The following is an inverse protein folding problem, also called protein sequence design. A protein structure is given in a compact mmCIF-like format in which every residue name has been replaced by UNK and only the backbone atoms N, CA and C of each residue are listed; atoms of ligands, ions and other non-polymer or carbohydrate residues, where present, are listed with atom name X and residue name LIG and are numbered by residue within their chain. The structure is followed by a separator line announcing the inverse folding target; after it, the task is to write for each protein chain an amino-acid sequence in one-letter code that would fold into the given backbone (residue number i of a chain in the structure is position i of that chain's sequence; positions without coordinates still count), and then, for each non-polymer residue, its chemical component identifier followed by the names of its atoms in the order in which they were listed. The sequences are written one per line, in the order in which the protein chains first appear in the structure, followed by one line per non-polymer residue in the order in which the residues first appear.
data_IF_452076647637
#
_entry.id   IF_452076647637
#
_cell.length_a   1.000
_cell.length_b   1.000
_cell.length_c   1.000
_cell.angle_alpha   90.00
_cell.angle_beta   90.00
_cell.angle_gamma   90.00
#
_symmetry.space_group_name_H-M   'P 1'
#
loop_
_entity.id
_entity.type
_entity.pdbx_description
1 polymer ?
#
# COMPACT_ATOMS: atom_id res chain seq x y z
N UNK A 1 15.87 -20.98 -0.39
CA UNK A 1 16.62 -19.97 -1.12
C UNK A 1 16.42 -19.93 -2.34
N UNK A 2 16.61 -18.40 -2.76
CA UNK A 2 16.37 -18.19 -4.65
C UNK A 2 17.87 -18.93 -5.20
N UNK A 3 18.11 -19.67 -6.14
CA UNK A 3 19.80 -19.78 -7.20
C UNK A 3 20.22 -18.47 -7.84
N UNK A 4 21.40 -18.28 -7.54
CA UNK A 4 22.10 -17.11 -7.89
C UNK A 4 21.91 -16.95 -9.55
N UNK A 5 21.97 -18.07 -10.47
CA UNK A 5 21.98 -18.22 -11.47
C UNK A 5 20.41 -17.74 -12.16
N UNK A 6 19.55 -17.70 -11.37
CA UNK A 6 18.25 -16.97 -11.95
C UNK A 6 18.77 -15.39 -12.80
N UNK A 7 19.87 -14.95 -11.80
CA UNK A 7 20.31 -13.88 -12.56
C UNK A 7 20.72 -14.06 -13.91
N UNK A 8 20.90 -15.21 -14.45
CA UNK A 8 21.81 -15.14 -15.69
C UNK A 8 20.24 -15.09 -16.45
N UNK A 9 18.70 -15.69 -16.56
CA UNK A 9 17.82 -15.62 -16.83
C UNK A 9 17.59 -13.73 -17.14
N UNK A 10 18.65 -13.12 -18.61
CA UNK A 10 18.45 -11.66 -18.37
C UNK A 10 16.91 -11.49 -19.54
N UNK A 11 16.72 -12.37 -20.33
CA UNK A 11 15.41 -12.60 -20.65
C UNK A 11 14.23 -12.49 -20.76
N UNK A 12 13.98 -12.70 -18.65
CA UNK A 12 13.47 -13.35 -17.99
C UNK A 12 12.16 -11.87 -18.33
N UNK A 13 10.87 -12.41 -18.17
CA UNK A 13 9.92 -11.12 -18.12
C UNK A 13 9.13 -11.20 -17.02
N UNK A 14 8.59 -12.59 -16.34
CA UNK A 14 8.15 -12.90 -15.52
C UNK A 14 8.60 -13.72 -14.96
N UNK A 15 8.84 -13.23 -13.47
CA UNK A 15 9.20 -14.16 -12.14
C UNK A 15 8.28 -14.30 -11.19
N UNK A 16 7.42 -15.71 -10.77
CA UNK A 16 6.61 -15.63 -9.65
C UNK A 16 7.14 -16.48 -8.68
N UNK A 17 7.38 -16.27 -7.52
CA UNK A 17 7.84 -17.06 -6.51
C UNK A 17 6.61 -16.81 -5.36
N UNK A 18 5.44 -16.66 -5.72
CA UNK A 18 4.26 -16.97 -5.07
C UNK A 18 4.13 -18.52 -4.57
N UNK A 19 3.49 -18.11 -3.04
CA UNK A 19 3.32 -19.85 -2.40
C UNK A 19 5.00 -20.67 -2.22
N UNK A 20 5.97 -20.24 -2.42
CA UNK A 20 7.44 -20.47 -2.10
C UNK A 20 7.80 -20.32 -0.54
N UNK A 21 6.65 -20.96 0.37
CA UNK A 21 6.85 -20.66 1.89
C UNK A 21 8.04 -20.84 2.37
N UNK A 22 8.87 -21.88 1.99
CA UNK A 22 10.71 -22.03 2.07
C UNK A 22 11.36 -21.00 1.90
N UNK A 23 11.12 -20.10 1.15
CA UNK A 23 12.09 -19.05 0.64
C UNK A 23 12.24 -17.92 1.99
N UNK A 24 13.74 -18.39 2.47
CA UNK A 24 14.13 -17.39 3.07
C UNK A 24 15.19 -16.93 2.85
N UNK A 25 15.42 -16.77 1.61
CA UNK A 25 16.72 -15.87 0.92
C UNK A 25 17.09 -15.85 -0.36
N UNK A 26 16.93 -14.44 -0.59
CA UNK A 26 17.03 -13.83 -2.23
C UNK A 26 18.62 -13.40 -2.40
N UNK A 27 19.54 -14.03 -2.60
CA UNK A 27 21.13 -13.19 -2.73
C UNK A 27 21.01 -12.19 -3.59
N UNK A 28 21.06 -10.89 -2.66
CA UNK A 28 21.68 -9.87 -3.66
C UNK A 28 22.05 -9.62 -4.85
N UNK A 29 22.08 -8.74 -5.50
CA UNK A 29 22.08 -8.21 -6.55
C UNK A 29 21.35 -9.62 -8.20
N UNK A 30 20.90 -10.13 -7.35
CA UNK A 30 19.66 -10.84 -8.47
C UNK A 30 18.76 -10.09 -9.21
N UNK A 31 18.23 -9.10 -8.50
CA UNK A 31 17.05 -8.86 -9.81
C UNK A 31 17.59 -7.09 -10.21
N UNK A 32 19.17 -6.58 -9.73
CA UNK A 32 19.65 -6.12 -10.79
C UNK A 32 19.98 -6.80 -12.13
N UNK A 33 20.38 -7.92 -12.35
CA UNK A 33 20.49 -8.61 -14.11
C UNK A 33 19.12 -9.21 -14.34
N UNK A 34 18.08 -8.94 -14.09
CA UNK A 34 17.03 -9.21 -14.22
C UNK A 34 16.34 -7.67 -15.05
N UNK A 35 16.84 -6.88 -15.75
CA UNK A 35 16.59 -5.58 -16.28
C UNK A 35 15.45 -5.71 -17.13
N UNK A 36 15.33 -6.70 -18.21
CA UNK A 36 13.81 -7.18 -19.16
C UNK A 36 12.18 -7.55 -17.90
N UNK A 37 12.62 -7.50 -16.66
CA UNK A 37 11.65 -8.38 -15.92
C UNK A 37 9.97 -7.28 -15.56
N UNK A 38 9.20 -7.41 -16.42
CA UNK A 38 7.77 -6.81 -16.19
C UNK A 38 6.86 -7.17 -15.45
N UNK A 39 6.83 -8.54 -15.03
CA UNK A 39 6.03 -8.82 -13.80
C UNK A 39 7.25 -9.64 -12.68
N UNK A 40 6.85 -8.92 -11.53
CA UNK A 40 7.52 -10.07 -10.41
C UNK A 40 6.02 -10.57 -8.94
N UNK A 41 6.18 -11.25 -8.90
CA UNK A 41 5.23 -11.96 -8.08
C UNK A 41 5.85 -12.80 -6.78
N UNK A 42 6.01 -11.78 -5.56
CA UNK A 42 6.79 -12.82 -4.30
C UNK A 42 5.99 -13.27 -3.64
N UNK A 43 4.79 -12.19 -3.40
CA UNK A 43 3.06 -12.37 -2.75
C UNK A 43 3.81 -12.40 -1.15
N UNK A 44 3.40 -13.16 -0.17
CA UNK A 44 3.64 -13.75 1.77
C UNK A 44 4.65 -14.13 1.47
N UNK A 45 5.45 -14.77 0.88
CA UNK A 45 6.48 -15.47 0.17
C UNK A 45 7.35 -14.84 0.86
N UNK A 46 7.93 -14.08 1.23
CA UNK A 46 9.13 -13.30 1.40
C UNK A 46 9.04 -11.92 2.25
N UNK A 47 9.82 -12.28 3.50
CA UNK A 47 9.59 -10.94 4.10
C UNK A 47 11.21 -9.74 4.69
N UNK A 48 11.92 -11.13 4.59
CA UNK A 48 13.18 -11.04 4.76
C UNK A 48 14.26 -9.95 4.08
N UNK A 49 14.00 -8.68 3.54
CA UNK A 49 14.63 -8.11 2.77
C UNK A 49 15.79 -7.53 3.21
N UNK A 50 16.86 -7.32 2.57
CA UNK A 50 17.95 -6.66 3.34
C UNK A 50 18.23 -5.05 3.90
N UNK A 51 19.10 -4.85 4.44
CA UNK A 51 19.64 -3.41 4.13
C UNK A 51 19.95 -2.80 2.85
N UNK A 52 19.61 -1.30 2.67
CA UNK A 52 19.72 -0.26 1.30
C UNK A 52 21.93 -0.16 1.83
N UNK A 53 22.52 -0.69 0.48
CA UNK A 53 23.59 -0.33 0.43
C UNK A 53 25.07 -1.49 1.29
N UNK A 54 24.22 -2.41 1.97
CA UNK A 54 24.88 -3.52 2.33
C UNK A 54 24.87 -4.85 1.76
N UNK A 55 25.64 -5.02 0.63
CA UNK A 55 25.34 -6.40 0.46
C UNK A 55 26.82 -7.33 0.67
N UNK A 56 26.64 -8.22 1.78
CA UNK A 56 27.92 -9.01 2.16
C UNK A 56 27.05 -10.54 1.99
N UNK A 57 27.75 -11.35 1.38
CA UNK A 57 27.50 -12.73 0.93
C UNK A 57 26.40 -13.64 1.38
N UNK A 58 26.26 -12.88 3.11
CA UNK A 58 24.92 -13.75 4.00
C UNK A 58 23.91 -12.81 3.94
N UNK A 59 24.16 -11.20 3.70
CA UNK A 59 22.55 -10.47 3.07
C UNK A 59 21.41 -10.91 2.54
N UNK A 60 20.36 -10.55 2.25
CA UNK A 60 19.21 -10.78 1.45
C UNK A 60 19.23 -10.10 0.39
N UNK A 61 18.55 -9.82 -0.45
CA UNK A 61 18.39 -8.53 -1.99
C UNK A 61 17.60 -7.25 -0.71
N UNK A 62 18.09 -6.05 -1.43
CA UNK A 62 17.42 -5.41 -0.55
C UNK A 62 16.04 -4.84 -1.43
N UNK A 63 15.28 -3.92 -1.16
CA UNK A 63 14.14 -3.58 -1.82
C UNK A 63 14.61 -2.42 -3.22
N UNK A 64 15.73 -1.70 -3.10
CA UNK A 64 16.72 -0.74 -3.67
C UNK A 64 17.26 -1.66 -5.30
N UNK A 65 17.19 -3.04 -5.05
CA UNK A 65 17.73 -3.63 -6.13
C UNK A 65 16.63 -3.72 -7.48
N UNK A 66 15.35 -3.71 -6.72
CA UNK A 66 14.01 -3.37 -7.62
C UNK A 66 13.86 -2.38 -8.61
N UNK A 67 15.17 -1.05 -8.60
CA UNK A 67 14.83 0.30 -8.71
C UNK A 67 15.50 -0.45 -10.03
N UNK A 68 16.32 -1.19 -10.31
CA UNK A 68 17.12 -1.72 -11.66
C UNK A 68 16.20 -2.31 -12.26
N UNK A 69 15.38 -2.68 -12.24
CA UNK A 69 14.35 -4.02 -13.22
C UNK A 69 13.38 -2.03 -13.98
N UNK A 70 13.84 -2.06 -14.78
CA UNK A 70 13.09 -0.63 -15.69
C UNK A 70 11.75 -0.64 -16.15
N UNK A 71 11.67 -2.40 -17.09
CA UNK A 71 10.41 -2.31 -17.40
C UNK A 71 9.02 -3.38 -16.72
N UNK A 72 9.40 -3.07 -15.35
CA UNK A 72 8.40 -3.50 -14.55
C UNK A 72 7.63 -3.01 -14.39
N UNK A 73 6.23 -3.51 -14.41
CA UNK A 73 4.74 -2.85 -14.31
C UNK A 73 3.73 -3.68 -13.60
N UNK A 74 4.22 -4.79 -13.56
CA UNK A 74 2.83 -5.51 -12.51
C UNK A 74 4.03 -5.89 -10.98
N UNK A 75 3.31 -5.63 -10.18
CA UNK A 75 4.31 -6.14 -8.88
C UNK A 75 3.48 -6.18 -7.64
N UNK A 76 3.93 -7.43 -7.21
CA UNK A 76 2.89 -8.21 -5.99
C UNK A 76 4.08 -9.00 -4.71
N UNK A 77 4.29 -7.92 -3.62
CA UNK A 77 4.70 -7.67 -3.02
C UNK A 77 4.34 -7.71 -1.45
N UNK A 78 5.41 -8.12 -0.40
CA UNK A 78 4.89 -7.82 1.33
C UNK A 78 6.42 -7.02 1.39
N UNK A 79 6.17 -6.13 2.07
CA UNK A 79 6.84 -5.09 2.66
C UNK A 79 6.92 -4.78 4.24
N UNK A 80 7.67 -5.16 5.15
CA UNK A 80 7.04 -5.61 6.79
C UNK A 80 7.27 -4.40 7.46
N UNK A 81 8.15 -2.74 6.58
CA UNK A 81 8.24 -1.80 7.15
C UNK A 81 8.34 -1.19 6.32
N UNK A 82 7.53 0.29 6.13
CA UNK A 82 7.69 1.09 5.04
C UNK A 82 8.53 2.32 4.83
N UNK A 83 9.68 2.08 6.24
CA UNK A 83 10.80 2.50 6.45
C UNK A 83 11.64 1.63 5.68
N UNK A 84 11.75 0.84 5.31
CA UNK A 84 12.77 -0.08 4.09
C UNK A 84 12.65 0.00 2.60
N UNK A 85 11.85 1.09 2.39
CA UNK A 85 11.36 1.46 0.61
C UNK A 85 12.55 2.84 1.02
N UNK A 86 13.33 2.48 0.12
CA UNK A 86 14.55 3.16 -0.43
C UNK A 86 13.92 4.81 -0.97
N UNK A 87 14.93 5.93 -0.37
CA UNK A 87 14.61 6.89 -0.73
C UNK A 87 14.37 7.12 -2.57
N UNK A 88 14.04 7.78 -2.85
CA UNK A 88 13.76 7.60 -4.60
C UNK A 88 13.15 6.79 -5.33
N UNK A 89 12.43 5.48 -4.47
CA UNK A 89 11.61 4.13 -4.80
C UNK A 89 10.36 4.95 -5.23
N UNK A 90 10.45 4.99 -7.08
CA UNK A 90 9.43 5.38 -7.62
C UNK A 90 8.34 4.03 -8.20
N UNK A 91 7.09 3.65 -7.40
CA UNK A 91 6.02 2.86 -7.74
C UNK A 91 5.51 3.43 -9.19
N UNK A 92 5.88 4.79 -9.51
CA UNK A 92 4.86 5.54 -10.43
C UNK A 92 4.32 4.50 -11.76
N UNK A 93 5.43 4.05 -12.72
CA UNK A 93 4.98 2.97 -13.35
C UNK A 93 4.12 2.06 -13.01
N UNK A 94 4.02 1.56 -11.70
CA UNK A 94 3.43 -0.01 -11.70
C UNK A 94 1.79 0.42 -12.30
N UNK A 95 1.50 -0.51 -13.15
CA UNK A 95 0.11 -0.56 -13.71
C UNK A 95 -0.72 -1.61 -12.88
N UNK A 96 -0.57 -2.31 -12.16
CA UNK A 96 -1.18 -3.83 -11.88
C UNK A 96 0.24 -3.87 -10.12
N UNK A 97 -1.01 -4.29 -9.59
CA UNK A 97 0.15 -4.10 -7.53
C UNK A 97 -0.86 -4.78 -6.71
N UNK A 98 0.03 -5.48 -5.89
CA UNK A 98 -0.86 -6.14 -4.93
C UNK A 98 0.56 -6.07 -3.83
N UNK A 99 0.03 -4.79 -3.30
CA UNK A 99 1.27 -4.93 -1.96
C UNK A 99 0.93 -4.72 -1.10
N UNK A 100 1.50 -5.36 0.07
CA UNK A 100 1.41 -5.14 1.78
C UNK A 100 2.45 -4.20 2.50
N UNK A 101 2.46 -3.28 3.08
CA UNK A 101 2.73 -2.19 3.71
C UNK A 101 2.56 -2.70 5.34
N UNK A 102 3.24 -3.34 5.97
CA UNK A 102 2.99 -3.47 7.26
C UNK A 102 3.94 -4.97 8.01
N UNK A 103 3.65 -4.54 9.62
CA UNK A 103 4.01 -6.28 10.54
C UNK A 103 2.60 -7.34 10.12
N UNK A 104 3.27 -8.52 10.07
CA UNK A 104 2.74 -9.77 9.46
C UNK A 104 1.42 -9.85 11.18
N UNK A 105 0.48 -9.45 11.02
CA UNK A 105 -0.76 -9.64 11.63
C UNK A 105 -1.07 -10.79 10.85
N UNK A 106 -1.69 -11.75 12.01
CA UNK A 106 -2.60 -12.99 11.34
C UNK A 106 -3.41 -12.71 10.55
N UNK A 107 -3.35 -12.05 9.34
CA UNK A 107 -4.40 -12.33 8.18
C UNK A 107 -4.73 -13.65 7.19
N UNK A 108 -5.52 -13.89 7.06
CA UNK A 108 -5.80 -15.27 6.07
C UNK A 108 -5.95 -14.26 4.95
N UNK A 109 -4.52 -14.28 3.88
CA UNK A 109 -5.05 -13.79 3.03
C UNK A 109 -5.88 -14.59 2.10
N UNK A 110 -7.05 -13.95 2.06
CA UNK A 110 -7.81 -15.01 0.76
C UNK A 110 -7.66 -14.04 -0.90
N UNK A 111 -6.37 -14.92 -1.23
CA UNK A 111 -5.74 -14.24 -2.58
C UNK A 111 -6.63 -13.87 -3.67
N UNK A 112 -7.78 -14.75 -3.46
CA UNK A 112 -8.58 -14.66 -4.26
C UNK A 112 -9.31 -13.01 -4.84
N UNK A 113 -9.93 -12.63 -3.58
CA UNK A 113 -10.36 -11.58 -3.41
C UNK A 113 -9.34 -10.24 -3.55
N UNK A 114 -8.37 -10.68 -3.17
CA UNK A 114 -7.35 -9.86 -3.69
C UNK A 114 -6.76 -9.85 -4.95
N UNK A 115 -6.79 -10.96 -5.96
CA UNK A 115 -7.13 -10.88 -6.87
C UNK A 115 -7.54 -10.12 -8.15
N UNK A 116 -9.11 -10.40 -8.13
CA UNK A 116 -10.17 -9.66 -8.47
C UNK A 116 -9.48 -7.89 -8.91
N UNK A 117 -8.56 -7.70 -8.16
CA UNK A 117 -9.07 -5.93 -8.06
C UNK A 117 -7.18 -5.58 -9.06
N UNK A 118 -6.58 -4.68 -9.86
CA UNK A 118 -5.70 -4.78 -10.18
C UNK A 118 -4.65 -4.08 -9.60
N UNK A 119 -5.78 -2.99 -8.82
CA UNK A 119 -4.21 -2.35 -7.68
C UNK A 119 -4.77 -2.42 -6.40
N UNK A 120 -4.06 -3.21 -5.10
CA UNK A 120 -4.38 -3.95 -4.20
C UNK A 120 -3.38 -2.89 -2.98
N UNK A 121 -3.34 -2.22 -2.38
CA UNK A 121 -2.99 -1.82 -1.22
C UNK A 121 -3.27 -2.04 -0.31
N UNK A 122 -2.65 -2.96 0.90
CA UNK A 122 -3.02 -3.15 2.24
C UNK A 122 -1.63 -2.40 3.59
N UNK A 123 -2.24 -1.59 3.82
CA UNK A 123 -1.44 -0.90 5.03
C UNK A 123 -1.92 -1.39 6.54
N UNK A 124 -0.51 -1.92 7.21
CA UNK A 124 -0.63 -2.42 8.83
C UNK A 124 -0.13 -1.27 9.08
N UNK A 125 -0.30 -0.09 9.67
CA UNK A 125 0.87 0.99 10.12
C UNK A 125 0.43 1.61 11.72
N UNK A 126 1.95 1.35 12.51
CA UNK A 126 2.53 1.94 13.35
C UNK A 126 2.07 3.34 13.76
N UNK A 127 1.86 3.74 12.38
CA UNK A 127 1.96 5.76 11.93
C UNK A 127 0.79 6.17 10.87
N UNK A 128 0.85 7.26 11.14
CA UNK A 128 -0.42 8.12 10.33
C UNK A 128 0.41 7.59 9.01
N UNK A 129 -0.63 7.56 7.99
CA UNK A 129 -0.30 7.99 6.56
C UNK A 129 0.16 9.22 6.19
N UNK A 130 0.09 10.39 6.84
CA UNK A 130 0.30 11.28 6.75
C UNK A 130 1.90 11.54 6.77
N UNK A 131 2.56 10.76 7.39
CA UNK A 131 4.14 9.98 7.63
C UNK A 131 4.76 9.03 6.29
N UNK A 132 4.01 8.54 5.49
CA UNK A 132 4.50 7.83 4.88
C UNK A 132 5.28 8.39 3.50
N UNK A 133 6.05 7.90 2.73
CA UNK A 133 6.78 8.42 1.59
C UNK A 133 5.93 8.66 0.69
N UNK A 134 5.99 9.81 -0.27
CA UNK A 134 5.41 10.34 -1.23
C UNK A 134 5.34 9.19 -2.50
N UNK A 135 6.46 8.25 -2.68
CA UNK A 135 6.02 6.96 -3.71
C UNK A 135 4.89 6.01 -3.21
N UNK A 136 4.69 5.93 -2.18
CA UNK A 136 3.91 4.93 -1.43
C UNK A 136 2.27 5.76 -1.43
N UNK A 137 2.17 6.89 -1.52
CA UNK A 137 1.01 7.87 -1.53
C UNK A 137 1.14 7.69 -3.11
N UNK A 138 1.08 7.68 -3.94
CA UNK A 138 0.88 7.06 -5.29
C UNK A 138 0.11 5.85 -5.23
N UNK A 139 0.72 5.16 -4.22
CA UNK A 139 -0.27 3.79 -4.18
C UNK A 139 -1.07 4.00 -3.46
N UNK A 140 -1.45 4.83 -2.81
CA UNK A 140 -2.86 5.18 -1.82
C UNK A 140 -3.89 5.75 -3.58
N UNK A 141 -2.87 6.81 -3.94
CA UNK A 141 -4.22 7.43 -5.41
C UNK A 141 -4.19 6.53 -6.28
N UNK A 142 -3.82 5.52 -6.56
CA UNK A 142 -3.78 4.22 -7.63
C UNK A 142 -5.01 3.41 -6.97
N UNK A 143 -5.12 3.13 -5.65
CA UNK A 143 -5.51 1.92 -5.30
C UNK A 143 -7.17 1.46 -5.56
N UNK A 144 -7.57 0.67 -6.16
CA UNK A 144 -8.88 -0.06 -6.32
C UNK A 144 -9.45 -1.17 -5.25
N UNK A 145 -8.35 -1.26 -4.69
CA UNK A 145 -8.49 -2.05 -3.20
C UNK A 145 -7.52 -1.48 -2.08
N UNK A 146 -7.96 -0.94 -1.04
CA UNK A 146 -7.83 -0.43 0.01
C UNK A 146 -8.04 -1.11 1.50
N UNK A 147 -7.14 -1.59 1.96
CA UNK A 147 -7.05 -1.84 3.24
C UNK A 147 -6.41 -1.09 4.32
N UNK A 148 -7.03 -0.64 5.41
CA UNK A 148 -6.23 -0.36 6.51
C UNK A 148 -6.12 -1.17 7.93
N UNK A 149 -5.37 -1.64 8.68
CA UNK A 149 -5.43 -1.91 9.53
C UNK A 149 -4.49 -1.61 10.83
N UNK A 150 -4.43 -2.55 12.08
CA UNK A 150 -4.13 -1.59 13.75
C UNK A 150 -3.85 -0.46 13.29
N UNK A 151 -4.58 0.75 13.46
CA UNK A 151 -4.54 1.91 13.09
C UNK A 151 -4.68 2.66 14.56
N UNK A 152 -3.52 2.44 15.53
CA UNK A 152 -2.78 2.85 16.75
C UNK A 152 -2.56 4.27 16.52
N UNK A 153 -3.56 5.10 16.94
CA UNK A 153 -3.44 6.48 16.74
C UNK A 153 -3.64 7.67 15.07
N UNK A 154 -4.13 6.79 13.97
CA UNK A 154 -3.55 6.62 12.77
C UNK A 154 -5.43 7.96 12.54
N UNK A 155 -5.12 9.11 12.94
CA UNK A 155 -5.59 10.48 12.03
C UNK A 155 -5.09 10.19 10.58
N UNK A 156 -5.71 10.27 9.86
CA UNK A 156 -5.76 10.28 8.87
C UNK A 156 -5.93 11.91 7.96
N UNK A 157 -4.52 12.55 8.84
CA UNK A 157 -4.27 13.79 8.21
C UNK A 157 -4.34 14.18 6.57
N UNK A 158 -5.23 14.75 6.50
CA UNK A 158 -5.27 15.10 4.84
C UNK A 158 -4.52 16.43 4.74
N UNK A 159 -3.54 16.88 4.39
CA UNK A 159 -3.32 18.29 4.39
C UNK A 159 -3.74 18.71 3.10
N UNK A 160 -4.26 19.96 2.93
CA UNK A 160 -5.53 20.05 1.62
C UNK A 160 -5.23 20.42 0.04
N UNK A 161 -3.89 19.97 0.23
CA UNK A 161 -2.80 20.41 -1.26
C UNK A 161 -3.34 18.65 -2.01
N UNK A 162 -3.55 17.30 -0.93
CA UNK A 162 -3.93 16.38 -1.67
C UNK A 162 -5.09 15.25 -1.70
N UNK A 163 -5.89 15.64 -0.53
CA UNK A 163 -7.00 15.62 -0.18
C UNK A 163 -7.87 14.50 -1.15
N UNK A 164 -8.05 15.60 -2.43
CA UNK A 164 -8.82 15.80 -3.74
C UNK A 164 -8.90 14.36 -4.96
N UNK A 165 -7.98 13.81 -4.37
CA UNK A 165 -7.03 12.89 -6.27
C UNK A 165 -6.85 11.42 -5.00
N UNK A 166 -7.11 11.53 -3.56
CA UNK A 166 -7.00 9.91 -2.89
C UNK A 166 -8.10 9.69 -3.13
N UNK A 167 -8.15 8.16 -2.94
CA UNK A 167 -9.72 7.18 -2.82
C UNK A 167 -10.75 7.63 -4.06
N UNK A 168 -10.26 8.63 -5.04
CA UNK A 168 -11.54 8.32 -6.34
C UNK A 168 -11.36 7.11 -6.95
N UNK A 169 -10.20 6.04 -7.22
CA UNK A 169 -10.29 4.76 -8.10
C UNK A 169 -10.87 3.45 -7.37
N UNK A 170 -11.26 4.32 -5.69
CA UNK A 170 -11.15 3.19 -4.82
C UNK A 170 -12.54 2.40 -4.92
N UNK A 171 -12.69 1.16 -4.88
CA UNK A 171 -13.94 0.61 -5.29
C UNK A 171 -14.33 -0.93 -4.07
N UNK A 172 -13.38 -0.75 -2.89
CA UNK A 172 -13.28 -1.75 -1.91
C UNK A 172 -12.22 -0.58 -0.92
N UNK A 173 -12.88 -0.36 0.25
CA UNK A 173 -12.48 0.21 1.40
C UNK A 173 -12.40 -0.59 2.60
N UNK A 174 -11.73 -1.14 3.16
CA UNK A 174 -11.70 -2.27 4.60
C UNK A 174 -10.55 -1.14 5.79
N UNK A 175 -11.24 -0.59 6.81
CA UNK A 175 -10.81 -0.25 7.95
C UNK A 175 -10.95 -0.79 9.08
N UNK A 176 -10.20 -1.59 9.43
CA UNK A 176 -10.01 -1.96 10.85
C UNK A 176 -9.10 -1.71 12.11
N UNK A 177 -9.46 -2.16 13.44
CA UNK A 177 -8.59 -2.40 14.55
C UNK A 177 -7.86 -1.00 14.96
N UNK A 178 -8.71 -0.16 14.50
CA UNK A 178 -8.68 1.22 15.21
C UNK A 178 -9.26 1.61 16.40
N UNK A 179 -8.63 1.43 17.46
CA UNK A 179 -9.78 1.50 18.96
C UNK A 179 -9.71 2.78 19.21
N UNK A 180 -9.33 4.15 18.58
CA UNK A 180 -8.98 4.84 18.62
C UNK A 180 -9.31 5.96 18.17
N UNK A 181 -9.65 5.71 16.82
CA UNK A 181 -10.34 6.29 16.03
C UNK A 181 -11.68 7.09 16.18
N UNK A 182 -11.94 7.86 16.54
CA UNK A 182 -13.12 8.93 16.01
C UNK A 182 -13.89 9.38 14.86
N UNK A 183 -12.65 9.84 13.98
CA UNK A 183 -12.76 10.12 12.70
C UNK A 183 -11.99 9.73 11.57
N UNK A 184 -11.89 9.41 10.57
CA UNK A 184 -11.71 8.69 9.29
C UNK A 184 -10.55 10.02 8.19
N UNK A 185 -11.03 11.01 8.72
CA UNK A 185 -10.00 12.02 8.07
C UNK A 185 -10.43 13.05 9.13
N UNK A 186 -9.02 13.87 9.20
CA UNK A 186 -9.41 14.82 10.04
C UNK A 186 -8.66 16.22 9.43
N UNK A 187 -9.44 17.56 9.66
CA UNK A 187 -8.68 18.91 9.69
C UNK A 187 -9.35 19.22 8.53
N UNK A 188 -10.86 18.62 7.65
CA UNK A 188 -11.17 18.99 6.74
C UNK A 188 -11.88 20.39 6.58
N UNK A 189 -10.88 21.42 6.00
CA UNK A 189 -11.82 22.78 5.53
C UNK A 189 -12.77 22.36 4.82
N UNK A 190 -12.91 21.69 3.56
CA UNK A 190 -14.26 21.46 2.97
C UNK A 190 -14.33 20.05 2.51
N UNK A 191 -15.50 19.99 3.16
CA UNK A 191 -15.84 17.99 3.47
C UNK A 191 -15.93 17.96 2.01
N UNK A 192 -16.58 18.74 1.34
CA UNK A 192 -17.02 18.16 -0.44
C UNK A 192 -15.92 17.65 -1.13
N UNK A 193 -14.51 18.11 -1.02
CA UNK A 193 -13.08 17.58 -1.27
C UNK A 193 -13.41 15.96 -1.10
N UNK A 194 -13.58 15.26 -0.57
CA UNK A 194 -13.60 13.90 -0.48
C UNK A 194 -14.80 13.24 -0.73
N UNK A 195 -14.70 12.49 -2.29
CA UNK A 195 -15.85 12.24 -3.08
C UNK A 195 -15.01 10.26 -3.16
N UNK A 196 -15.90 9.29 -2.72
CA UNK A 196 -15.94 7.87 -3.25
C UNK A 196 -16.55 7.60 -4.37
N UNK A 197 -16.01 7.96 -5.73
CA UNK A 197 -17.02 8.08 -6.71
C UNK A 197 -17.15 6.46 -7.53
N UNK A 198 -16.21 5.78 -6.81
CA UNK A 198 -15.92 4.25 -7.45
C UNK A 198 -16.50 3.28 -5.91
N UNK A 199 -16.47 3.61 -4.92
CA UNK A 199 -16.86 2.84 -4.17
C UNK A 199 -18.05 1.97 -4.19
N UNK A 200 -17.85 0.42 -4.16
CA UNK A 200 -19.05 -0.66 -4.01
C UNK A 200 -18.98 -1.22 -2.76
N UNK A 201 -18.12 -1.57 -2.00
CA UNK A 201 -17.99 -2.16 -0.95
C UNK A 201 -17.14 -1.11 0.21
N UNK A 202 -17.37 -1.24 1.30
CA UNK A 202 -17.45 -0.76 2.06
C UNK A 202 -17.38 -1.71 3.87
N UNK A 203 -16.00 -1.84 4.35
CA UNK A 203 -15.58 -2.79 5.63
C UNK A 203 -15.59 -1.82 6.80
N UNK A 204 -16.24 -1.90 7.84
CA UNK A 204 -15.68 -1.17 9.17
C UNK A 204 -15.78 -2.21 10.23
N UNK A 205 -14.49 -2.51 10.78
CA UNK A 205 -14.31 -3.57 11.93
C UNK A 205 -13.64 -3.27 13.29
N UNK A 206 -14.14 -3.55 14.02
CA UNK A 206 -13.19 -3.30 15.15
C UNK A 206 -13.17 -1.48 15.26
N UNK A 207 -13.99 -0.36 15.53
CA UNK A 207 -13.96 1.11 15.02
C UNK A 207 -14.69 1.29 16.30
N UNK A 208 -14.42 0.55 18.06
CA UNK A 208 -15.98 1.15 18.93
C UNK A 208 -15.79 2.96 19.15
N UNK A 209 -14.90 3.74 18.69
CA UNK A 209 -15.00 5.38 18.82
C UNK A 209 -15.49 5.70 17.47
N UNK A 210 -15.84 5.28 16.24
CA UNK A 210 -15.83 6.12 15.23
C UNK A 210 -17.05 6.71 15.22
N UNK A 211 -17.53 8.10 14.98
CA UNK A 211 -18.03 9.07 14.97
C UNK A 211 -18.66 9.40 14.08
N UNK A 212 -17.77 9.56 13.12
CA UNK A 212 -17.86 10.22 11.51
C UNK A 212 -16.41 10.01 10.36
N UNK A 213 -16.97 9.83 9.34
CA UNK A 213 -15.75 9.88 8.48
C UNK A 213 -14.56 11.19 8.65
N UNK A 214 -15.34 12.41 8.76
CA UNK A 214 -14.69 13.74 8.80
C UNK A 214 -14.55 14.58 10.27
N UNK A 215 -13.93 15.34 10.43
CA UNK A 215 -13.80 16.29 11.20
C UNK A 215 -13.97 17.60 10.48
N UNK A 216 -14.59 18.71 11.03
CA UNK A 216 -14.81 19.92 10.64
C UNK A 216 -13.63 20.75 11.34
N UNK A 217 -12.95 21.45 10.55
CA UNK A 217 -12.12 23.14 11.60
C UNK A 217 -13.20 23.56 11.98
N UNK A 218 -12.92 24.02 13.60
CA UNK A 218 -14.39 24.61 14.10
C UNK A 218 -13.87 26.57 13.61
N UNK A 219 -13.16 26.53 12.65
CA UNK A 219 -12.60 28.44 12.69
C UNK A 219 -13.59 28.76 11.17
N UNK A 220 -13.97 27.84 10.99
CA UNK A 220 -14.70 28.07 9.50
C UNK A 220 -16.01 28.16 10.14
N UNK A 221 -17.06 29.80 10.45
CA UNK A 221 -17.90 30.21 10.54
C UNK A 221 -18.83 29.64 8.74
N UNK A 222 -19.71 28.72 8.86
CA UNK A 222 -20.62 28.42 8.26
C UNK A 222 -21.21 27.17 9.14
N UNK A 223 -22.39 27.55 9.52
CA UNK A 223 -23.15 26.37 9.72
C UNK A 223 -24.68 26.21 8.43
N UNK A 224 -24.19 24.94 8.04
CA UNK A 224 -25.55 24.19 7.99
C UNK A 224 -25.68 22.64 8.04
N UNK A 225 -25.89 21.51 8.28
CA UNK A 225 -25.76 19.96 8.49
C UNK A 225 -26.55 20.03 6.79
N UNK A 226 -26.21 20.20 5.75
CA UNK A 226 -25.95 19.60 4.22
C UNK A 226 -25.41 18.31 4.20
N UNK A 227 -26.06 17.39 3.89
CA UNK A 227 -25.96 16.33 3.74
C UNK A 227 -24.48 16.39 2.58
N UNK A 228 -23.61 15.43 3.81
CA UNK A 228 -22.05 15.18 3.76
C UNK A 228 -22.25 14.19 2.50
N UNK A 229 -22.24 14.42 1.00
CA UNK A 229 -22.16 13.94 -0.53
C UNK A 229 -20.80 12.84 -0.26
N UNK A 230 -20.41 12.07 0.53
CA UNK A 230 -19.33 11.20 0.30
C UNK A 230 -19.71 10.06 -0.14
N UNK A 231 -21.23 9.87 -0.38
CA UNK A 231 -21.37 8.68 -1.10
C UNK A 231 -22.99 8.86 -2.20
N UNK A 232 -22.42 9.83 -3.27
CA UNK A 232 -23.33 9.61 -4.22
C UNK A 232 -24.31 8.53 -4.53
N UNK A 233 -25.90 8.26 -4.68
CA UNK A 233 -26.32 7.85 -5.04
C UNK A 233 -26.31 7.50 -6.60
N UNK A 234 -26.08 6.74 -7.48
CA UNK A 234 -26.45 6.73 -8.77
C UNK A 234 -27.78 6.51 -9.18
#
# INVERSE_FOLDING_TARGET
MLPREIGQLTKLKRLDLRYCSRLKRIPPGVFCKLSRLEELSIGDSFVEWGAEGHSSQQSNSSLAELKALSCLTTLEIRIPNAKIIPKGFSFEKLQRYIIFIGEASHWDWNWYWVAEYSRTLKLSLQTSISFLNDDVKVLLKKAENLFIDDVKGVEILLHESEVGNYFQQVKNLHIQNGGMIQYIFKDIDDVHKIEFLQLQSLTLKGLPNLISFCSTNKGSTSISPQEIALFKQK
#
